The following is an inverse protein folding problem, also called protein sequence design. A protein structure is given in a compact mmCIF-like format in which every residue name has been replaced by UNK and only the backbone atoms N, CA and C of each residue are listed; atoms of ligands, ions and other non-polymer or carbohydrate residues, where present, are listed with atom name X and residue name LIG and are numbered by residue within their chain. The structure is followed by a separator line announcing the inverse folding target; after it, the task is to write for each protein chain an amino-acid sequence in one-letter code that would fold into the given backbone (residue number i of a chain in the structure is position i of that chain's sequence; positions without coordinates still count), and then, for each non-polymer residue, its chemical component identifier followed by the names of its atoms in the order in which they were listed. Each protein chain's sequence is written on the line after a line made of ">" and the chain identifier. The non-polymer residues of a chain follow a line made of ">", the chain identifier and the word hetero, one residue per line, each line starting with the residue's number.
data_IF_678318855989
#
_entry.id   IF_678318855989
#
_cell.length_a   1.000
_cell.length_b   1.000
_cell.length_c   1.000
_cell.angle_alpha   90.00
_cell.angle_beta   90.00
_cell.angle_gamma   90.00
#
_symmetry.space_group_name_H-M   'P 1'
#
loop_
_entity.id
_entity.type
_entity.pdbx_description
1 polymer ?
#
# COMPACT_ATOMS: atom_id res chain seq x y z
N UNK A 1 21.36 -26.57 25.42
CA UNK A 1 20.20 -25.63 25.72
C UNK A 1 19.53 -25.29 24.62
N UNK A 2 18.37 -25.09 24.31
CA UNK A 2 17.57 -24.90 23.03
C UNK A 2 17.16 -23.20 23.10
N UNK A 3 17.67 -22.12 22.47
CA UNK A 3 17.08 -21.15 22.10
C UNK A 3 15.89 -21.00 21.45
N UNK A 4 14.65 -21.04 22.08
CA UNK A 4 13.32 -20.83 21.80
C UNK A 4 13.43 -19.55 21.46
N UNK A 5 13.40 -19.19 20.18
CA UNK A 5 12.66 -17.71 19.56
C UNK A 5 11.26 -17.79 19.47
N UNK A 6 10.69 -16.91 20.34
CA UNK A 6 9.62 -16.35 20.80
C UNK A 6 9.61 -15.25 21.26
N UNK A 7 8.94 -14.58 20.32
CA UNK A 7 9.07 -13.05 20.53
C UNK A 7 8.44 -11.81 19.48
N UNK A 8 7.45 -12.76 18.88
CA UNK A 8 6.67 -11.18 17.84
C UNK A 8 5.06 -10.78 17.98
N UNK A 9 4.67 -10.26 18.05
CA UNK A 9 2.92 -10.11 18.05
C UNK A 9 2.48 -9.70 19.87
N UNK A 10 2.71 -8.34 20.16
CA UNK A 10 1.71 -7.58 20.89
C UNK A 10 0.87 -6.32 19.54
N UNK A 11 1.62 -6.12 18.93
CA UNK A 11 0.96 -5.00 17.85
C UNK A 11 -0.06 -5.79 17.23
N UNK A 12 -0.58 -7.08 17.40
CA UNK A 12 -1.88 -7.87 16.39
C UNK A 12 -3.24 -7.23 17.19
N UNK A 13 -3.09 -6.82 18.61
CA UNK A 13 -4.28 -6.63 19.39
C UNK A 13 -5.41 -5.61 18.90
N UNK A 14 -4.92 -4.64 18.25
CA UNK A 14 -6.20 -4.05 17.96
C UNK A 14 -6.64 -3.72 16.62
N UNK A 15 -6.43 -4.88 15.73
CA UNK A 15 -6.55 -4.54 13.92
C UNK A 15 -7.55 -5.45 13.58
N UNK A 16 -8.36 -6.12 14.83
CA UNK A 16 -9.31 -7.59 14.23
C UNK A 16 -10.79 -6.48 13.82
N UNK A 17 -11.21 -5.71 13.58
CA UNK A 17 -12.22 -5.20 13.64
C UNK A 17 -12.60 -4.87 12.01
N UNK A 18 -11.33 -4.38 11.28
CA UNK A 18 -11.83 -4.00 9.67
C UNK A 18 -12.18 -4.77 8.66
N UNK A 19 -12.52 -5.75 8.98
CA UNK A 19 -12.31 -6.81 7.68
C UNK A 19 -14.23 -7.08 6.59
N UNK A 20 -14.70 -6.63 7.52
CA UNK A 20 -16.69 -6.82 7.62
C UNK A 20 -16.86 -5.27 7.22
N UNK A 21 -15.79 -4.54 7.53
CA UNK A 21 -16.19 -2.76 6.87
C UNK A 21 -15.91 -2.66 5.62
N UNK A 22 -15.39 -3.03 4.89
CA UNK A 22 -14.95 -2.62 3.69
C UNK A 22 -16.17 -3.08 2.40
N UNK A 23 -16.44 -4.32 2.48
CA UNK A 23 -17.86 -4.65 1.91
C UNK A 23 -18.90 -3.96 2.15
N UNK A 24 -19.12 -3.39 2.85
CA UNK A 24 -20.58 -2.42 3.72
C UNK A 24 -20.17 -1.16 3.40
N UNK A 25 -18.90 -0.74 3.05
CA UNK A 25 -18.59 1.07 2.49
C UNK A 25 -18.77 0.99 1.35
N UNK A 26 -18.59 -0.01 0.36
CA UNK A 26 -18.89 0.00 -1.16
C UNK A 26 -19.88 0.16 -2.07
N UNK A 27 -21.08 0.06 -0.80
CA UNK A 27 -22.49 0.42 -1.11
C UNK A 27 -23.21 1.23 -0.62
N UNK A 28 -22.21 2.64 -0.47
CA UNK A 28 -22.77 4.03 -0.16
C UNK A 28 -22.28 5.01 -1.13
N UNK A 29 -21.60 4.34 -2.32
CA UNK A 29 -20.59 5.34 -3.11
C UNK A 29 -21.83 5.64 -4.81
N UNK A 30 -23.24 5.82 -5.07
CA UNK A 30 -23.83 5.87 -6.02
C UNK A 30 -23.56 7.38 -6.71
N UNK A 31 -22.67 7.88 -7.12
CA UNK A 31 -22.40 9.04 -7.70
C UNK A 31 -21.12 9.01 -8.61
N UNK A 32 -21.10 9.76 -9.56
CA UNK A 32 -19.83 9.40 -10.66
C UNK A 32 -18.91 10.55 -10.12
N UNK A 33 -18.07 9.81 -8.97
CA UNK A 33 -17.11 11.20 -8.56
C UNK A 33 -16.13 10.51 -9.66
N UNK A 34 -15.12 11.74 -9.99
CA UNK A 34 -13.97 11.97 -10.79
C UNK A 34 -13.16 11.15 -10.34
N UNK A 35 -12.81 9.92 -10.76
CA UNK A 35 -11.70 8.84 -10.06
C UNK A 35 -10.51 10.05 -9.93
N UNK A 36 -10.29 9.99 -8.55
CA UNK A 36 -8.75 10.76 -8.43
C UNK A 36 -7.89 9.55 -8.65
N UNK A 37 -6.90 10.03 -8.75
CA UNK A 37 -5.45 9.38 -9.27
C UNK A 37 -4.64 9.17 -8.11
N UNK A 38 -4.36 7.92 -7.78
CA UNK A 38 -3.05 7.45 -6.70
C UNK A 38 -1.55 8.72 -7.18
N UNK A 39 -0.97 8.63 -8.46
CA UNK A 39 -0.16 9.49 -9.00
C UNK A 39 0.31 10.37 -8.28
N UNK A 40 -0.53 11.92 -8.13
CA UNK A 40 -0.21 13.28 -6.93
C UNK A 40 -0.23 13.09 -5.97
N UNK A 41 -1.27 12.15 -5.24
CA UNK A 41 -0.74 12.00 -4.06
C UNK A 41 0.03 11.26 -3.69
N UNK A 42 0.64 10.17 -4.59
CA UNK A 42 1.93 9.44 -4.49
C UNK A 42 2.95 10.45 -3.72
N UNK A 43 3.15 11.55 -5.40
CA UNK A 43 4.33 12.31 -5.06
C UNK A 43 4.33 13.17 -3.86
N UNK A 44 3.03 13.74 -3.40
CA UNK A 44 3.46 14.45 -2.33
C UNK A 44 3.56 13.63 -0.98
N UNK A 45 3.17 12.01 -0.73
CA UNK A 45 3.53 11.47 0.36
C UNK A 45 4.97 11.72 0.49
N UNK A 46 5.56 10.79 -1.10
CA UNK A 46 7.32 10.73 -1.46
C UNK A 46 7.91 12.09 -0.15
N UNK A 47 7.59 13.57 -0.98
CA UNK A 47 7.87 14.56 -0.45
C UNK A 47 8.27 14.29 1.25
N UNK A 48 6.82 13.89 1.72
CA UNK A 48 6.30 13.61 3.40
C UNK A 48 7.35 13.08 4.11
N UNK A 49 7.82 11.38 3.27
CA UNK A 49 8.62 10.60 3.69
C UNK A 49 10.15 10.35 3.75
N UNK A 50 10.94 11.77 2.17
CA UNK A 50 11.85 12.13 2.16
C UNK A 50 12.73 12.49 3.44
N UNK A 51 11.13 13.50 4.41
CA UNK A 51 11.71 14.75 5.40
C UNK A 51 12.00 13.57 6.40
N UNK A 52 11.61 12.25 6.93
CA UNK A 52 11.92 10.94 7.47
C UNK A 52 13.65 10.57 7.94
N UNK A 53 14.50 10.93 8.45
CA UNK A 53 15.50 10.35 8.39
C UNK A 53 15.48 8.76 8.36
N UNK A 54 16.21 8.03 7.75
CA UNK A 54 16.22 6.84 8.07
C UNK A 54 17.50 6.29 8.21
N UNK A 55 17.78 5.45 9.43
CA UNK A 55 18.86 5.42 10.24
C UNK A 55 20.45 4.66 8.83
N UNK A 56 21.05 5.96 8.60
CA UNK A 56 21.96 5.05 7.60
C UNK A 56 22.86 4.28 8.08
N UNK A 57 22.54 3.72 9.30
CA UNK A 57 24.25 3.21 10.53
C UNK A 57 24.58 1.63 9.92
N UNK A 58 23.42 0.98 9.42
CA UNK A 58 23.83 -0.43 9.46
C UNK A 58 23.06 -1.19 8.55
N UNK A 59 21.99 -1.50 7.69
CA UNK A 59 21.28 -2.11 7.37
C UNK A 59 20.77 -1.46 5.84
N UNK A 60 20.43 -1.52 4.62
CA UNK A 60 20.03 -1.33 3.92
C UNK A 60 18.41 -1.57 4.42
N UNK A 61 17.31 -0.49 4.27
CA UNK A 61 15.58 -0.64 4.19
C UNK A 61 15.41 0.57 3.91
N UNK A 62 15.36 0.94 2.40
CA UNK A 62 14.74 2.65 1.69
C UNK A 62 12.85 2.11 2.20
N UNK A 63 12.12 3.48 2.16
CA UNK A 63 10.70 3.19 1.80
C UNK A 63 10.19 2.11 1.44
N UNK A 64 9.64 1.57 2.38
CA UNK A 64 8.99 -0.16 1.83
C UNK A 64 7.45 0.53 1.47
N UNK A 65 6.74 0.78 0.05
CA UNK A 65 6.04 1.09 -0.24
C UNK A 65 4.91 0.25 -0.66
N UNK A 66 3.59 0.52 -0.43
CA UNK A 66 2.31 -0.95 -0.84
C UNK A 66 1.51 -0.30 -1.37
N UNK A 67 1.59 -0.39 -2.13
CA UNK A 67 -0.19 0.52 -3.08
C UNK A 67 -1.40 -0.62 -3.25
N UNK A 68 -2.47 -0.18 -2.87
CA UNK A 68 -3.97 -1.48 -3.05
C UNK A 68 -4.64 -0.22 -3.93
N UNK A 69 -5.43 -1.22 -5.23
CA UNK A 69 -7.05 -0.73 -5.64
C UNK A 69 -7.68 -1.80 -5.30
N UNK A 70 -9.03 -0.83 -4.99
CA UNK A 70 -10.34 -2.04 -4.56
C UNK A 70 -11.20 -1.57 -5.74
N UNK A 71 -10.95 -2.15 -6.59
CA UNK A 71 -11.56 -1.97 -7.84
C UNK A 71 -13.19 -2.90 -8.15
N UNK A 72 -14.21 -1.97 -8.28
CA UNK A 72 -16.05 -2.29 -8.69
C UNK A 72 -15.95 -1.81 -9.91
N UNK A 73 -17.38 -2.23 -10.46
CA UNK A 73 -18.09 -2.03 -11.44
C UNK A 73 -17.77 -2.83 -12.25
N UNK A 74 -16.80 -4.23 -12.27
CA UNK A 74 -16.04 -4.69 -13.71
C UNK A 74 -17.02 -6.06 -13.52
N UNK A 75 -17.49 -7.05 -14.32
CA UNK A 75 -18.14 -8.11 -14.42
C UNK A 75 -16.59 -9.05 -14.61
N UNK A 76 -16.65 -9.96 -14.58
CA UNK A 76 -15.45 -11.10 -14.34
C UNK A 76 -14.55 -11.35 -15.68
N UNK A 77 -15.59 -10.89 -16.91
CA UNK A 77 -14.75 -10.57 -18.08
C UNK A 77 -13.90 -9.57 -18.17
N UNK A 78 -14.61 -8.60 -17.76
CA UNK A 78 -13.78 -7.04 -17.57
C UNK A 78 -12.71 -7.24 -16.41
N UNK A 79 -13.05 -7.86 -15.77
CA UNK A 79 -12.03 -8.24 -14.90
C UNK A 79 -10.18 -8.75 -15.60
N UNK A 80 -10.25 -9.90 -16.37
CA UNK A 80 -10.02 -10.52 -16.89
C UNK A 80 -9.10 -9.59 -18.18
N UNK A 81 -10.20 -8.51 -18.54
CA UNK A 81 -8.94 -7.60 -19.42
C UNK A 81 -8.54 -6.77 -19.08
N UNK A 82 -9.22 -6.74 -17.89
CA UNK A 82 -7.68 -5.42 -16.81
C UNK A 82 -6.43 -6.53 -16.76
N UNK A 83 -6.55 -7.62 -16.31
CA UNK A 83 -5.46 -8.48 -15.63
C UNK A 83 -4.69 -8.16 -16.93
N UNK A 84 -4.83 -8.88 -18.35
CA UNK A 84 -4.09 -8.68 -19.13
C UNK A 84 -3.66 -7.91 -20.02
N UNK A 85 -4.44 -6.61 -19.91
CA UNK A 85 -4.02 -5.22 -19.85
C UNK A 85 -2.64 -4.78 -19.19
N UNK A 86 -2.38 -5.13 -17.63
CA UNK A 86 -1.56 -5.66 -16.70
C UNK A 86 -0.30 -6.50 -16.92
N UNK A 87 -0.35 -7.24 -18.20
CA UNK A 87 0.58 -8.52 -18.70
C UNK A 87 0.29 -9.62 -17.51
N UNK A 88 -0.58 -9.60 -16.41
CA UNK A 88 -0.59 -10.53 -15.67
C UNK A 88 -0.97 -11.86 -16.02
N UNK A 89 -0.48 -12.80 -15.35
CA UNK A 89 -0.93 -14.15 -15.57
C UNK A 89 -1.47 -14.91 -14.32
N UNK A 90 -2.51 -16.04 -14.68
CA UNK A 90 -3.33 -16.92 -13.76
C UNK A 90 -1.90 -17.35 -12.79
N UNK A 91 -1.85 -17.17 -11.30
CA UNK A 91 -0.51 -17.75 -10.73
C UNK A 91 -1.31 -19.54 -10.82
N UNK A 92 -0.19 -20.00 -10.69
CA UNK A 92 -0.09 -21.51 -10.35
C UNK A 92 -0.93 -21.75 -9.15
N UNK A 93 -2.15 -22.89 -9.02
CA UNK A 93 -2.69 -22.94 -7.92
C UNK A 93 -1.86 -23.73 -7.10
N UNK A 94 -1.58 -23.09 -5.80
CA UNK A 94 -0.72 -24.29 -5.02
C UNK A 94 -1.56 -25.25 -4.89
N UNK A 95 -0.94 -26.65 -4.82
CA UNK A 95 -1.59 -27.54 -4.97
C UNK A 95 -2.26 -28.17 -3.16
N UNK A 96 -2.44 -27.19 -2.14
CA UNK A 96 -2.86 -27.89 -1.50
C UNK A 96 -4.28 -27.47 -0.94
N UNK A 97 -5.20 -28.75 -0.53
CA UNK A 97 -6.24 -29.20 -1.18
C UNK A 97 -7.51 -28.81 0.00
N UNK A 98 -8.63 -28.05 -0.25
CA UNK A 98 -9.76 -28.08 0.25
C UNK A 98 -10.93 -27.99 -0.81
N UNK A 99 -11.55 -29.65 -0.77
CA UNK A 99 -13.12 -30.06 -1.24
C UNK A 99 -13.64 -28.96 -0.85
N UNK A 100 -14.24 -27.79 -0.62
CA UNK A 100 -15.41 -27.08 -0.27
C UNK A 100 -16.12 -26.19 -1.67
N UNK A 101 -17.32 -26.15 -1.39
CA UNK A 101 -17.77 -25.08 -2.63
C UNK A 101 -17.76 -23.71 -2.16
N UNK A 102 -16.46 -22.65 -1.73
CA UNK A 102 -16.57 -21.80 -1.29
C UNK A 102 -16.34 -20.77 -2.74
N UNK A 103 -16.83 -19.57 -2.78
CA UNK A 103 -16.52 -18.32 -4.12
C UNK A 103 -15.04 -18.77 -4.66
N UNK A 104 -14.88 -18.86 -5.82
CA UNK A 104 -13.53 -19.09 -6.42
C UNK A 104 -12.63 -17.69 -6.56
N UNK A 105 -11.74 -17.76 -6.04
CA UNK A 105 -10.60 -16.57 -6.05
C UNK A 105 -9.84 -17.17 -7.22
N UNK A 106 -9.62 -16.10 -8.01
CA UNK A 106 -8.40 -16.52 -8.82
C UNK A 106 -7.65 -15.21 -8.66
N UNK A 107 -6.20 -16.09 -8.56
CA UNK A 107 -5.01 -14.68 -8.33
C UNK A 107 -4.18 -14.72 -9.49
N UNK A 108 -4.51 -13.43 -10.45
CA UNK A 108 -3.02 -13.11 -11.15
C UNK A 108 -1.78 -12.28 -10.33
N UNK A 109 -1.11 -12.56 -11.38
CA UNK A 109 0.40 -11.91 -11.12
C UNK A 109 1.07 -11.75 -12.04
N UNK A 110 1.99 -10.54 -11.83
CA UNK A 110 3.10 -10.35 -12.50
C UNK A 110 3.85 -8.96 -12.51
N UNK A 111 5.02 -8.35 -13.71
CA UNK A 111 5.72 -7.34 -13.19
C UNK A 111 5.32 -6.32 -14.14
N UNK A 112 5.28 -4.57 -13.75
CA UNK A 112 5.28 -3.38 -14.55
C UNK A 112 6.42 -3.12 -14.42
N UNK A 113 6.82 -2.81 -15.63
CA UNK A 113 8.56 -2.05 -16.01
C UNK A 113 8.20 -0.10 -15.39
N UNK A 114 8.97 0.30 -14.58
CA UNK A 114 9.32 1.57 -14.50
C UNK A 114 9.79 2.15 -15.38
N UNK A 115 10.35 1.81 -16.65
CA UNK A 115 11.46 2.60 -17.12
C UNK A 115 11.07 3.17 -18.09
N UNK A 116 9.53 2.78 -18.54
CA UNK A 116 9.28 3.18 -19.96
C UNK A 116 8.82 4.25 -20.01
N UNK A 117 9.33 5.40 -20.91
CA UNK A 117 8.70 6.37 -21.43
C UNK A 117 7.58 6.52 -22.50
N UNK A 118 7.49 5.37 -22.24
CA UNK A 118 6.26 4.31 -23.25
C UNK A 118 6.19 3.18 -23.04
N UNK A 119 4.57 2.89 -21.96
CA UNK A 119 4.36 1.85 -21.24
C UNK A 119 3.73 1.17 -22.30
N UNK A 120 4.47 0.33 -23.31
CA UNK A 120 4.44 -0.93 -24.00
C UNK A 120 4.36 -1.98 -23.46
N UNK A 121 3.63 -2.75 -23.69
CA UNK A 121 3.54 -4.53 -22.70
C UNK A 121 4.68 -5.21 -23.69
N UNK A 122 5.85 -5.01 -23.56
CA UNK A 122 7.02 -6.30 -23.83
C UNK A 122 6.33 -7.68 -24.27
N UNK A 123 6.30 -7.35 -25.56
CA UNK A 123 5.80 -9.25 -26.09
C UNK A 123 7.10 -10.12 -25.68
N UNK A 124 6.91 -11.12 -25.39
CA UNK A 124 8.53 -11.55 -24.87
C UNK A 124 9.02 -12.34 -25.65
N UNK A 125 9.29 -11.61 -26.93
CA UNK A 125 10.20 -12.36 -28.03
C UNK A 125 12.32 -12.07 -27.52
N UNK A 126 12.37 -12.96 -26.91
CA UNK A 126 14.05 -12.68 -25.88
C UNK A 126 14.51 -13.25 -27.27
N UNK A 127 15.15 -11.69 -28.24
CA UNK A 127 16.46 -11.68 -28.75
C UNK A 127 17.40 -11.17 -28.06
N UNK A 128 18.62 -12.32 -27.62
CA UNK A 128 18.90 -12.36 -26.10
C UNK A 128 20.56 -11.08 -26.20
N UNK A 129 20.66 -10.27 -26.76
CA UNK A 129 21.79 -9.88 -27.69
C UNK A 129 22.14 -8.21 -27.45
N UNK A 130 21.80 -7.92 -26.14
CA UNK A 130 21.91 -6.10 -26.28
C UNK A 130 22.22 -6.04 -24.62
N UNK A 131 23.37 -5.60 -24.08
CA UNK A 131 24.11 -5.29 -22.79
C UNK A 131 23.98 -4.35 -22.57
N UNK A 132 22.91 -4.13 -22.80
CA UNK A 132 22.83 -2.23 -21.74
C UNK A 132 21.72 -3.03 -20.79
N UNK A 133 23.20 -2.92 -19.69
CA UNK A 133 22.31 -3.46 -18.27
C UNK A 133 21.99 -1.72 -17.94
N UNK A 134 20.57 -1.44 -18.12
CA UNK A 134 20.08 -0.42 -17.38
C UNK A 134 19.50 -1.07 -16.31
N UNK A 135 19.60 -1.23 -15.19
CA UNK A 135 18.79 -2.08 -14.30
C UNK A 135 17.16 -1.70 -13.97
N UNK A 136 16.74 -2.19 -15.24
CA UNK A 136 15.42 -2.55 -15.73
C UNK A 136 14.67 -2.72 -13.63
N UNK A 137 13.70 -1.70 -13.56
CA UNK A 137 13.17 -1.86 -12.59
C UNK A 137 11.39 -2.39 -12.21
N UNK A 138 11.94 -3.75 -12.20
CA UNK A 138 10.32 -4.17 -12.26
C UNK A 138 9.72 -4.11 -10.77
N UNK A 139 7.93 -4.07 -10.83
CA UNK A 139 7.45 -3.68 -9.86
C UNK A 139 6.36 -4.96 -9.67
N UNK A 140 6.78 -5.85 -9.03
CA UNK A 140 5.63 -6.78 -8.63
C UNK A 140 4.06 -6.51 -8.69
N UNK A 141 3.18 -7.12 -9.18
CA UNK A 141 1.69 -6.57 -9.10
C UNK A 141 1.32 -7.97 -9.20
N UNK A 142 0.04 -7.93 -7.98
CA UNK A 142 -0.75 -9.57 -8.12
C UNK A 142 -2.28 -8.49 -8.28
N UNK A 143 -3.33 -8.93 -8.74
CA UNK A 143 -4.68 -8.99 -8.73
C UNK A 143 -5.26 -10.07 -8.16
N UNK A 144 -6.22 -9.85 -7.23
CA UNK A 144 -7.47 -10.89 -6.83
C UNK A 144 -8.32 -10.54 -7.43
N UNK A 145 -9.13 -11.60 -7.78
CA UNK A 145 -10.12 -11.60 -8.85
C UNK A 145 -11.29 -12.69 -8.12
N UNK A 146 -12.41 -12.10 -7.20
CA UNK A 146 -13.19 -12.64 -6.20
C UNK A 146 -14.30 -12.89 -6.97
N UNK A 147 -15.18 -13.70 -7.63
CA UNK A 147 -16.60 -14.13 -8.35
C UNK A 147 -17.68 -14.36 -7.62
N UNK A 148 -18.30 -13.56 -6.91
CA UNK A 148 -20.01 -14.10 -6.74
C UNK A 148 -20.55 -14.36 -7.97
N UNK A 149 -22.28 -15.31 -7.31
CA UNK A 149 -22.86 -15.03 -8.44
C UNK A 149 -23.66 -13.95 -9.17
N UNK A 150 -23.11 -12.66 -8.62
CA UNK A 150 -24.18 -11.57 -9.54
C UNK A 150 -22.85 -10.20 -9.22
N UNK A 151 -21.60 -10.38 -8.47
CA UNK A 151 -20.55 -9.61 -8.34
C UNK A 151 -19.33 -10.25 -8.99
N UNK A 152 -18.14 -9.44 -9.26
CA UNK A 152 -16.71 -9.35 -9.42
C UNK A 152 -16.54 -8.09 -8.92
N UNK A 153 -15.59 -8.45 -7.35
CA UNK A 153 -14.49 -7.45 -7.24
C UNK A 153 -13.57 -8.04 -7.16
N UNK A 154 -12.46 -6.96 -7.48
CA UNK A 154 -11.34 -7.07 -7.47
C UNK A 154 -9.90 -6.58 -6.90
N UNK A 155 -9.11 -6.45 -5.81
CA UNK A 155 -8.05 -6.16 -5.42
C UNK A 155 -7.12 -6.12 -5.89
N UNK A 156 -6.18 -4.77 -6.42
CA UNK A 156 -4.87 -4.90 -6.92
C UNK A 156 -3.78 -4.63 -6.13
N UNK A 157 -3.04 -4.81 -5.87
CA UNK A 157 -2.05 -4.97 -4.97
C UNK A 157 -0.21 -4.92 -5.60
N UNK A 158 0.47 -4.08 -4.96
CA UNK A 158 1.98 -3.81 -5.94
C UNK A 158 2.60 -3.82 -4.59
N UNK A 159 3.86 -3.84 -4.76
CA UNK A 159 4.51 -4.05 -3.85
C UNK A 159 6.55 -3.54 -4.12
N UNK A 160 6.43 -2.28 -4.77
CA UNK A 160 7.72 -1.96 -5.23
C UNK A 160 9.08 -2.25 -4.46
N UNK A 161 10.19 -2.41 -5.04
CA UNK A 161 11.24 -2.53 -4.60
C UNK A 161 11.36 -0.98 -4.02
N UNK A 162 12.59 -1.04 -3.01
CA UNK A 162 12.95 -0.01 -2.61
C UNK A 162 13.64 0.73 -3.42
N UNK A 163 14.43 0.60 -4.58
CA UNK A 163 14.91 0.96 -5.65
C UNK A 163 14.47 2.09 -6.35
N UNK A 164 12.63 1.71 -6.56
CA UNK A 164 11.57 2.58 -7.22
C UNK A 164 11.44 3.50 -6.94
N UNK A 165 12.02 4.96 -7.26
CA UNK A 165 11.94 6.41 -7.21
C UNK A 165 10.28 6.98 -7.31
N UNK A 166 9.69 8.25 -7.34
CA UNK A 166 8.99 8.40 -6.74
C UNK A 166 8.28 8.29 -8.63
N UNK A 167 9.16 8.87 -9.24
CA UNK A 167 8.66 8.60 -10.91
C UNK A 167 8.23 7.12 -11.64
N UNK A 168 8.81 6.60 -11.27
CA UNK A 168 8.15 4.44 -10.97
C UNK A 168 6.98 4.54 -10.46
N UNK A 169 6.27 5.02 -8.76
CA UNK A 169 5.19 4.70 -8.55
C UNK A 169 4.80 5.43 -9.33
N UNK A 170 4.36 6.42 -9.73
CA UNK A 170 3.66 7.29 -10.27
C UNK A 170 3.36 6.25 -12.00
N UNK A 171 4.20 6.36 -12.09
CA UNK A 171 3.87 5.17 -13.81
C UNK A 171 3.13 4.00 -13.64
N UNK A 172 3.20 3.11 -12.60
CA UNK A 172 2.88 1.96 -12.09
C UNK A 172 1.64 2.24 -11.43
N UNK A 173 1.04 3.66 -10.92
CA UNK A 173 -0.26 4.08 -10.33
C UNK A 173 -1.12 4.75 -11.79
N UNK A 174 -0.44 5.23 -12.11
CA UNK A 174 -1.07 5.51 -13.88
C UNK A 174 -1.14 3.88 -14.85
N UNK A 175 -0.39 3.25 -15.18
CA UNK A 175 -0.44 2.20 -15.50
C UNK A 175 -1.61 0.99 -15.15
N UNK A 176 -1.77 0.96 -13.68
CA UNK A 176 -3.04 0.27 -12.86
C UNK A 176 -4.22 1.11 -13.58
N UNK A 177 -4.33 2.50 -13.21
CA UNK A 177 -5.71 2.93 -13.36
C UNK A 177 -6.20 3.08 -14.50
N UNK A 178 -5.54 3.26 -15.58
CA UNK A 178 -5.64 3.29 -17.09
C UNK A 178 -5.87 2.07 -17.62
N UNK A 179 -5.72 0.80 -16.98
CA UNK A 179 -5.71 -0.16 -17.27
C UNK A 179 -7.17 -0.88 -16.87
N UNK A 180 -7.47 -0.33 -15.47
CA UNK A 180 -8.50 -0.35 -14.73
C UNK A 180 -9.72 0.16 -15.72
N UNK A 181 -9.40 1.55 -15.85
CA UNK A 181 -10.07 2.28 -16.70
C UNK A 181 -10.83 1.94 -17.99
N UNK A 182 -9.76 1.09 -19.11
CA UNK A 182 -9.91 0.27 -19.94
C UNK A 182 -10.97 -0.35 -20.34
N UNK A 183 -10.60 -1.41 -19.07
CA UNK A 183 -11.50 -2.48 -19.02
C UNK A 183 -13.04 -2.03 -18.09
N UNK A 184 -13.31 -0.71 -18.35
CA UNK A 184 -14.72 -0.39 -17.56
C UNK A 184 -14.68 -0.67 -16.59
N UNK A 185 -13.74 -0.39 -15.15
CA UNK A 185 -14.20 -0.71 -14.33
C UNK A 185 -14.10 0.81 -13.60
N UNK A 186 -14.13 0.83 -11.96
CA UNK A 186 -14.06 1.97 -10.88
C UNK A 186 -12.83 1.30 -9.97
N UNK A 187 -12.43 2.32 -9.24
CA UNK A 187 -11.60 2.15 -8.19
C UNK A 187 -11.43 3.07 -7.11
N UNK A 188 -11.10 2.21 -6.27
CA UNK A 188 -10.87 3.64 -4.74
C UNK A 188 -9.20 2.63 -4.62
N UNK A 189 -8.46 3.77 -4.45
CA UNK A 189 -7.00 3.44 -3.94
C UNK A 189 -7.00 3.69 -2.28
N UNK A 190 -6.05 2.99 -1.72
CA UNK A 190 -4.82 3.47 -0.41
C UNK A 190 -3.31 3.05 -1.28
N UNK A 191 -2.70 3.59 -0.26
CA UNK A 191 -1.24 3.56 -0.19
C UNK A 191 -0.55 3.63 1.43
N UNK A 192 0.53 3.00 1.55
CA UNK A 192 1.06 3.18 2.44
C UNK A 192 2.67 3.25 2.32
N UNK A 193 3.73 4.05 3.17
CA UNK A 193 4.75 3.65 2.88
C UNK A 193 5.74 3.63 4.59
N UNK A 194 6.45 3.03 4.27
CA UNK A 194 6.67 2.81 6.05
C UNK A 194 8.17 2.63 5.70
N UNK A 195 9.12 2.61 7.11
CA UNK A 195 10.54 2.30 7.33
C UNK A 195 10.72 2.25 8.90
N UNK A 196 12.00 2.43 8.99
CA UNK A 196 12.85 1.91 10.60
C UNK A 196 13.42 3.20 11.12
N UNK A 197 13.23 3.93 11.66
CA UNK A 197 14.09 4.78 12.30
C UNK A 197 15.14 4.26 13.75
N UNK A 198 16.80 4.27 13.57
CA UNK A 198 17.34 4.17 14.89
C UNK A 198 17.38 5.27 15.50
N UNK A 199 16.79 5.91 16.19
CA UNK A 199 17.39 7.28 16.89
C UNK A 199 18.59 6.83 17.84
N UNK A 200 19.35 8.39 17.82
CA UNK A 200 20.83 8.07 18.53
C UNK A 200 20.39 8.19 20.00
N UNK A 201 21.35 7.34 20.60
CA UNK A 201 21.06 6.79 21.94
C UNK A 201 21.01 7.63 22.91
N UNK A 202 21.58 9.00 22.37
CA UNK A 202 21.93 10.41 23.40
C UNK A 202 20.27 11.21 23.24
N UNK A 203 19.15 10.76 22.54
CA UNK A 203 18.04 11.16 22.71
C UNK A 203 16.84 10.73 23.37
N UNK A 204 16.45 11.46 24.05
CA UNK A 204 14.58 11.20 24.11
C UNK A 204 13.91 10.66 23.31
N UNK A 205 14.02 9.20 22.92
CA UNK A 205 13.57 8.72 21.97
C UNK A 205 11.80 9.35 22.00
N UNK A 206 10.89 9.52 22.76
CA UNK A 206 9.63 9.71 22.55
C UNK A 206 9.61 11.35 22.10
N UNK A 207 10.82 12.18 22.37
CA UNK A 207 10.58 13.76 21.77
C UNK A 207 11.51 13.67 20.12
N UNK A 208 12.05 12.50 19.90
CA UNK A 208 12.61 11.89 18.26
C UNK A 208 11.19 12.06 18.04
N UNK A 209 10.34 11.08 18.36
CA UNK A 209 8.78 10.43 17.57
C UNK A 209 8.13 11.24 17.62
N UNK A 210 7.82 12.76 18.49
CA UNK A 210 7.27 13.87 17.94
C UNK A 210 7.63 14.45 17.52
N UNK A 211 8.53 14.90 17.38
CA UNK A 211 9.78 15.49 16.28
C UNK A 211 9.54 14.97 14.86
N UNK A 212 9.72 14.28 14.97
CA UNK A 212 9.18 13.08 13.54
C UNK A 212 7.90 13.61 12.59
N UNK A 213 6.46 13.67 13.69
CA UNK A 213 5.26 13.81 13.25
C UNK A 213 5.17 15.56 13.13
N UNK A 214 5.83 16.28 13.99
CA UNK A 214 5.63 17.95 13.79
C UNK A 214 5.99 17.95 12.35
N UNK A 215 7.39 17.88 11.67
CA UNK A 215 8.07 18.22 10.81
C UNK A 215 7.07 17.51 9.99
N UNK A 216 6.57 16.31 9.68
CA UNK A 216 5.36 16.12 8.74
C UNK A 216 4.31 16.72 8.56
N UNK A 217 3.54 17.13 9.78
CA UNK A 217 2.31 17.91 10.15
C UNK A 217 2.54 18.75 9.54
N UNK A 218 3.82 19.86 9.75
CA UNK A 218 3.97 21.08 9.41
C UNK A 218 3.81 21.10 7.81
N UNK A 219 4.77 19.82 7.58
CA UNK A 219 4.68 20.20 6.04
C UNK A 219 3.13 20.10 4.95
N UNK A 220 2.80 19.23 5.89
CA UNK A 220 1.18 18.62 4.90
C UNK A 220 0.17 19.73 5.64
N UNK A 221 0.71 20.68 6.10
CA UNK A 221 -1.06 21.49 7.07
C UNK A 221 -2.00 20.39 6.94
N UNK A 222 -1.46 19.40 7.94
CA UNK A 222 -2.42 18.34 7.64
C UNK A 222 -3.41 18.70 9.67
N UNK A 223 -4.76 18.89 9.55
CA UNK A 223 -5.41 19.25 10.91
C UNK A 223 -5.36 17.83 11.49
N UNK A 224 -5.53 17.75 12.78
CA UNK A 224 -6.03 16.43 13.56
C UNK A 224 -6.99 16.20 13.71
N UNK A 225 -7.48 15.31 13.27
CA UNK A 225 -8.96 14.21 13.19
C UNK A 225 -9.22 13.28 14.61
N UNK A 226 -8.19 12.54 14.75
CA UNK A 226 -8.49 11.17 15.71
C UNK A 226 -6.57 11.33 16.03
N UNK A 227 -6.89 10.41 17.61
CA UNK A 227 -5.32 10.36 17.85
C UNK A 227 -5.73 9.36 18.57
N UNK A 228 -5.03 8.36 18.80
CA UNK A 228 -4.38 6.94 19.19
C UNK A 228 -3.05 7.31 20.10
N UNK A 229 -2.73 6.67 21.23
CA UNK A 229 -2.02 6.38 22.20
C UNK A 229 -2.23 5.30 23.08
N UNK A 230 -1.19 4.25 22.71
CA UNK A 230 -1.11 3.45 23.86
C UNK A 230 -1.23 3.41 25.25
N UNK A 231 -1.11 2.60 26.04
CA UNK A 231 -0.86 3.02 27.64
C UNK A 231 0.80 3.05 28.11
N UNK A 232 1.27 2.58 27.34
CA UNK A 232 3.02 3.21 27.52
C UNK A 232 3.32 3.86 26.93
N UNK A 233 2.81 4.69 26.04
CA UNK A 233 3.48 5.85 25.01
C UNK A 233 4.16 4.80 23.66
N UNK A 234 4.15 3.83 23.46
CA UNK A 234 5.11 3.11 22.65
C UNK A 234 4.75 3.40 21.53
N UNK A 235 3.13 3.36 21.07
CA UNK A 235 2.58 3.53 19.97
C UNK A 235 1.76 4.92 19.90
N UNK A 236 2.08 5.35 18.57
CA UNK A 236 1.09 6.79 18.48
C UNK A 236 0.33 6.71 16.71
N UNK A 237 -0.86 6.70 17.17
CA UNK A 237 -1.41 6.65 15.34
C UNK A 237 -2.03 7.91 15.79
N UNK A 238 -1.76 8.96 14.42
CA UNK A 238 -2.45 10.10 14.42
C UNK A 238 -3.74 9.87 12.88
N UNK A 239 -4.88 10.19 13.17
CA UNK A 239 -5.77 10.61 11.58
C UNK A 239 -5.95 12.10 11.21
N UNK A 240 -5.88 12.23 10.65
CA UNK A 240 -5.31 13.77 9.85
C UNK A 240 -5.74 14.26 8.38
N UNK A 241 -6.19 15.45 8.28
CA UNK A 241 -6.98 16.22 7.10
C UNK A 241 -6.07 16.96 6.62
N UNK A 242 -5.17 16.48 5.01
CA UNK A 242 -4.29 17.34 4.64
C UNK A 242 -5.22 17.73 3.31
N UNK A 243 -5.31 19.51 2.86
CA UNK A 243 -5.73 20.00 1.74
C UNK A 243 -5.24 19.33 0.33
N UNK A 244 -4.05 18.60 0.74
CA UNK A 244 -2.86 18.43 -0.68
C UNK A 244 -3.55 16.74 -0.87
N UNK A 245 -4.39 15.87 -0.05
CA UNK A 245 -4.69 15.18 -0.74
C UNK A 245 -5.69 14.58 -1.08
N UNK A 246 -6.33 13.92 -2.16
CA UNK A 246 -7.46 14.24 -2.70
C UNK A 246 -8.49 13.20 -2.62
N UNK A 247 -7.47 11.56 -1.99
CA UNK A 247 -8.58 10.50 -1.25
C UNK A 247 -8.99 10.67 -0.12
N UNK A 248 -10.23 10.92 0.12
CA UNK A 248 -10.55 10.77 1.96
C UNK A 248 -11.95 9.68 2.29
N UNK A 249 -11.49 8.90 3.55
CA UNK A 249 -12.85 8.58 3.89
C UNK A 249 -13.12 9.33 5.26
N UNK A 250 -14.21 8.67 5.67
CA UNK A 250 -15.03 8.77 6.98
C UNK A 250 -14.46 8.24 8.02
N UNK A 251 -14.20 8.67 8.85
CA UNK A 251 -13.72 8.77 10.36
C UNK A 251 -14.51 9.11 11.54
N UNK A 252 -15.37 8.51 12.29
CA UNK A 252 -16.21 9.28 13.42
C UNK A 252 -16.91 10.07 13.31
N UNK A 253 -17.82 10.08 11.92
CA UNK A 253 -18.43 11.04 11.25
C UNK A 253 -17.71 12.46 10.67
N UNK A 254 -15.97 12.46 10.54
CA UNK A 254 -15.22 13.24 9.96
C UNK A 254 -14.43 12.59 9.14
N UNK A 255 -14.21 13.56 8.13
CA UNK A 255 -12.86 13.85 6.74
C UNK A 255 -11.57 13.54 7.34
N UNK A 256 -11.05 12.34 6.73
CA UNK A 256 -9.45 12.00 7.52
C UNK A 256 -9.09 12.03 5.42
N UNK A 257 -7.55 11.63 5.72
CA UNK A 257 -7.18 11.04 4.21
C UNK A 257 -5.44 11.00 4.54
N UNK A 258 -5.08 10.95 5.66
CA UNK A 258 -4.00 11.23 5.73
C UNK A 258 -3.96 10.03 7.55
N UNK A 259 -3.02 9.43 7.55
CA UNK A 259 -2.58 8.55 8.74
C UNK A 259 -1.26 8.83 8.97
N UNK A 260 -0.88 8.88 10.31
CA UNK A 260 0.68 8.92 10.63
C UNK A 260 0.66 8.21 12.11
N UNK A 261 1.74 6.73 11.70
CA UNK A 261 1.82 5.97 12.91
C UNK A 261 3.06 6.14 13.16
N UNK A 262 3.70 5.97 14.40
CA UNK A 262 4.91 5.13 14.64
C UNK A 262 4.67 4.33 15.79
N UNK A 263 5.48 3.32 16.05
CA UNK A 263 6.07 2.35 17.19
C UNK A 263 7.29 2.02 17.64
N UNK A 264 7.61 2.67 18.90
CA UNK A 264 9.10 2.37 19.04
C UNK A 264 8.88 0.67 19.83
N UNK A 265 9.99 -0.33 18.74
CA UNK A 265 9.92 -1.63 19.26
C UNK A 265 10.99 -1.69 20.36
N UNK A 266 10.06 -2.37 21.93
CA UNK A 266 10.76 -2.96 23.08
C UNK A 266 11.89 -3.62 22.89
N UNK A 267 12.45 -4.42 21.87
CA UNK A 267 13.31 -5.10 21.82
C UNK A 267 14.55 -4.67 21.05
N UNK A 268 14.31 -3.99 19.76
CA UNK A 268 15.14 -3.34 18.75
C UNK A 268 15.54 -1.85 19.27
N UNK A 269 14.50 -1.40 19.90
CA UNK A 269 14.53 0.43 20.16
C UNK A 269 14.34 0.75 19.24
N UNK A 270 14.29 0.44 17.87
CA UNK A 270 14.15 1.09 16.53
C UNK A 270 12.43 1.39 16.63
N UNK A 271 12.64 2.55 15.94
CA UNK A 271 11.02 3.60 15.94
C UNK A 271 10.84 3.05 14.14
N UNK A 272 9.69 2.49 14.23
CA UNK A 272 9.17 1.98 12.91
C UNK A 272 8.21 2.45 12.52
N UNK A 273 8.00 3.68 12.02
CA UNK A 273 7.18 4.49 11.13
C UNK A 273 6.43 4.18 10.05
N UNK A 274 5.02 4.68 10.07
CA UNK A 274 3.96 4.44 8.77
C UNK A 274 3.31 6.02 8.23
N UNK A 275 3.04 6.39 7.04
CA UNK A 275 2.71 7.30 6.69
C UNK A 275 1.21 6.53 5.49
N UNK A 276 0.47 6.72 6.04
CA UNK A 276 -1.09 5.81 5.22
C UNK A 276 -1.76 7.06 4.43
N UNK A 277 -2.81 6.70 3.02
CA UNK A 277 -3.32 7.41 2.71
C UNK A 277 -4.79 6.59 2.60
N UNK A 278 -5.74 7.03 2.25
CA UNK A 278 -6.55 7.32 3.62
C UNK A 278 -6.30 7.16 4.78
N UNK A 279 -6.12 5.83 4.71
CA UNK A 279 -5.78 5.29 6.47
C UNK A 279 -4.84 3.91 5.86
N UNK A 280 -4.05 3.33 6.90
CA UNK A 280 -3.38 2.32 7.11
C UNK A 280 -4.15 0.94 6.60
N UNK A 281 -4.47 0.90 5.58
CA UNK A 281 -5.26 -0.64 5.33
C UNK A 281 -4.35 -1.37 5.41
N UNK A 282 -4.37 -2.61 5.94
CA UNK A 282 -3.44 -3.25 6.46
C UNK A 282 -3.16 -4.49 5.54
N UNK A 283 -1.84 -5.09 6.46
CA UNK A 283 -1.14 -5.83 5.59
C UNK A 283 -1.55 -7.69 5.93
N UNK A 284 -3.17 -7.46 5.66
CA UNK A 284 -4.18 -8.50 6.05
C UNK A 284 -3.99 -9.51 5.06
N UNK A 285 -3.30 -9.97 3.68
CA UNK A 285 -3.83 -10.57 2.80
C UNK A 285 -2.04 -11.34 3.10
N UNK A 286 -0.99 -11.26 3.78
CA UNK A 286 -0.20 -12.40 4.06
C UNK A 286 -0.31 -12.93 5.35
N UNK A 287 -1.68 -13.42 5.42
CA UNK A 287 -1.65 -14.47 6.77
C UNK A 287 -1.36 -15.59 5.72
N UNK A 288 -0.31 -16.04 5.29
CA UNK A 288 0.06 -17.12 5.26
C UNK A 288 0.22 -18.29 5.81
#
# INVERSE_FOLDING_TARGET
>A
MRRTRKGLMPVMLAAIVLIVGAAVAAKQHGGSKSQVSAAEDLQYVWSLADMIPTSTATVSNGHHWLLRYDVDGMRSGQALRAAGLLGLHKADASTEGAAGQQAETDTYVGTIDTDTESAGIIDGDADTNTNNSSQQTAVEVSMLIHTDHNSTSSVIVVKPPSSVGVDGLQTVANTIEQAVHEAGGQYEYSFRVSGTAAPDNTVDKMQSLKQLFTDVVAKSDAVLVENYEDKEGMTISESRFSPHIERTMKTGGKTSNLQLTVHLDSESTALDWVIGVPVITGDYTEAD
#
